data_IF_860914879202
#
_entry.id   IF_860914879202
#
_cell.length_a   1.000
_cell.length_b   1.000
_cell.length_c   1.000
_cell.angle_alpha   90.00
_cell.angle_beta   90.00
_cell.angle_gamma   90.00
#
_symmetry.space_group_name_H-M   'P 1'
#
loop_
_entity.id
_entity.type
_entity.pdbx_description
1 polymer ?
#
# COMPACT_ATOMS: atom_id res chain seq x y z
N UNK A 1 8.64 -27.59 7.54
CA UNK A 1 9.90 -28.53 8.28
C UNK A 1 9.37 -27.55 9.44
N UNK A 2 9.44 -28.26 10.71
CA UNK A 2 8.50 -27.72 11.61
C UNK A 2 9.21 -26.49 12.24
N UNK A 3 8.72 -25.60 12.44
CA UNK A 3 8.45 -24.13 12.95
C UNK A 3 8.88 -24.70 14.90
N UNK A 4 10.52 -24.01 14.49
CA UNK A 4 11.41 -24.00 15.91
C UNK A 4 11.03 -23.30 17.02
N UNK A 5 9.89 -24.16 17.76
CA UNK A 5 9.30 -23.81 19.11
C UNK A 5 10.83 -23.41 20.40
N UNK A 6 10.97 -22.55 21.09
CA UNK A 6 12.16 -22.45 21.59
C UNK A 6 11.47 -22.23 22.93
N UNK A 7 11.70 -23.19 24.21
CA UNK A 7 11.49 -23.14 25.41
C UNK A 7 12.54 -22.08 26.01
N UNK A 8 11.95 -21.00 26.28
CA UNK A 8 12.73 -19.94 27.20
C UNK A 8 12.73 -19.94 28.57
N UNK A 9 12.95 -19.80 29.85
CA UNK A 9 12.60 -19.18 30.91
C UNK A 9 12.78 -17.65 31.04
N UNK A 10 12.01 -17.36 31.99
CA UNK A 10 12.32 -15.79 32.20
C UNK A 10 13.46 -15.30 33.61
N UNK A 11 13.49 -14.64 34.47
CA UNK A 11 14.43 -14.63 35.75
C UNK A 11 14.09 -15.43 37.24
N UNK A 12 12.85 -15.57 36.67
CA UNK A 12 11.62 -16.25 37.78
C UNK A 12 11.51 -17.60 37.88
N UNK A 13 12.48 -18.53 36.63
CA UNK A 13 12.16 -19.71 36.42
C UNK A 13 10.87 -20.09 35.78
N UNK A 14 9.69 -19.34 35.38
CA UNK A 14 8.49 -19.44 34.69
C UNK A 14 8.94 -19.60 32.76
N UNK A 15 8.61 -20.89 32.47
CA UNK A 15 8.87 -21.69 31.00
C UNK A 15 7.36 -20.65 30.35
N UNK A 16 8.45 -19.70 29.16
CA UNK A 16 7.62 -19.24 27.97
C UNK A 16 7.86 -20.11 26.36
N UNK A 17 7.04 -19.99 25.67
CA UNK A 17 7.63 -20.55 24.40
C UNK A 17 7.43 -19.27 23.42
N UNK A 18 8.59 -19.55 22.95
CA UNK A 18 9.24 -18.01 21.70
C UNK A 18 9.14 -19.15 20.29
N UNK A 19 7.84 -19.08 19.49
CA UNK A 19 7.63 -19.63 18.31
C UNK A 19 8.25 -18.60 17.32
N UNK A 20 8.93 -19.36 16.48
CA UNK A 20 9.82 -18.16 15.57
C UNK A 20 8.87 -18.64 14.06
N UNK A 21 8.11 -17.77 13.36
CA UNK A 21 6.88 -17.87 12.83
C UNK A 21 7.63 -17.50 11.42
N UNK A 22 8.55 -18.20 10.87
CA UNK A 22 9.77 -18.00 10.12
C UNK A 22 8.94 -18.67 8.77
N UNK A 23 8.36 -19.45 8.60
CA UNK A 23 7.53 -19.87 7.35
C UNK A 23 6.68 -18.91 6.66
N UNK A 24 6.32 -18.17 7.19
CA UNK A 24 5.04 -16.98 7.26
C UNK A 24 5.46 -15.82 6.35
N UNK A 25 6.85 -15.55 6.95
CA UNK A 25 8.00 -14.13 6.36
C UNK A 25 8.54 -14.34 5.66
N UNK A 26 7.95 -14.22 3.94
CA UNK A 26 8.75 -14.04 2.59
C UNK A 26 9.46 -12.84 2.70
N UNK A 27 10.94 -13.14 3.03
CA UNK A 27 11.74 -11.75 2.75
C UNK A 27 12.34 -11.27 1.54
N UNK A 28 11.65 -10.73 0.59
CA UNK A 28 12.43 -10.21 -1.04
C UNK A 28 13.66 -9.44 -0.52
N UNK A 29 14.55 -9.99 -1.10
CA UNK A 29 16.08 -9.17 -1.29
C UNK A 29 16.10 -8.26 -2.84
N UNK A 30 17.36 -7.65 -2.66
CA UNK A 30 18.21 -6.95 -3.64
C UNK A 30 17.13 -6.10 -5.02
N UNK A 31 17.30 -6.95 -6.20
CA UNK A 31 17.01 -6.14 -7.61
C UNK A 31 15.47 -6.52 -7.56
N UNK A 32 15.32 -7.69 -7.24
CA UNK A 32 13.95 -8.10 -7.21
C UNK A 32 12.88 -7.57 -6.63
N UNK A 33 12.99 -7.16 -5.27
CA UNK A 33 12.10 -6.19 -4.32
C UNK A 33 12.25 -5.31 -5.18
N UNK A 34 13.80 -4.40 -5.91
CA UNK A 34 13.16 -3.07 -6.07
C UNK A 34 12.31 -3.15 -7.29
N UNK A 35 12.37 -4.29 -8.03
CA UNK A 35 11.41 -4.20 -9.10
C UNK A 35 9.85 -5.00 -8.89
N UNK A 36 9.38 -5.34 -8.16
CA UNK A 36 8.13 -5.62 -7.58
C UNK A 36 7.60 -4.32 -6.48
N UNK A 37 8.23 -3.49 -5.91
CA UNK A 37 8.21 -2.12 -5.63
C UNK A 37 7.40 -0.85 -6.55
N UNK A 38 8.89 -0.90 -7.65
CA UNK A 38 8.36 -0.19 -9.05
C UNK A 38 7.27 -0.80 -9.62
N UNK A 39 6.77 -2.19 -9.45
CA UNK A 39 5.55 -2.23 -10.54
C UNK A 39 4.35 -2.33 -9.72
N UNK A 40 4.47 -2.04 -8.28
CA UNK A 40 3.17 -1.99 -7.08
C UNK A 40 3.03 -0.55 -7.46
N UNK A 41 3.91 0.53 -7.24
CA UNK A 41 4.01 1.78 -7.74
C UNK A 41 3.05 2.36 -9.12
N UNK A 42 3.97 1.56 -9.79
CA UNK A 42 2.95 1.59 -11.37
C UNK A 42 1.60 1.37 -11.93
N UNK A 43 1.56 0.35 -11.36
CA UNK A 43 0.01 0.06 -10.81
C UNK A 43 -1.17 1.05 -10.30
N UNK A 44 -0.79 0.98 -9.08
CA UNK A 44 -1.34 2.60 -8.47
C UNK A 44 -1.57 3.64 -9.60
N UNK A 45 -0.45 4.11 -10.38
CA UNK A 45 -0.39 5.07 -11.10
C UNK A 45 -1.01 5.11 -12.26
N UNK A 46 -0.83 3.80 -12.90
CA UNK A 46 -1.04 4.08 -14.13
C UNK A 46 -3.22 3.45 -13.67
N UNK A 47 -3.29 3.46 -12.56
CA UNK A 47 -5.34 3.38 -12.30
C UNK A 47 -5.55 4.65 -12.36
N UNK A 48 -4.61 6.18 -11.42
CA UNK A 48 -4.83 6.74 -11.43
C UNK A 48 -4.55 8.31 -12.44
N UNK A 49 -3.98 8.09 -13.61
CA UNK A 49 -3.46 8.22 -15.10
C UNK A 49 -4.83 9.15 -15.98
N UNK A 50 -5.96 8.09 -15.72
CA UNK A 50 -6.82 8.57 -16.44
C UNK A 50 -7.93 9.61 -16.02
N UNK A 51 -8.36 9.91 -14.76
CA UNK A 51 -8.16 10.95 -13.65
C UNK A 51 -7.57 12.15 -13.60
N UNK A 52 -6.28 12.47 -14.41
CA UNK A 52 -5.71 13.24 -13.82
C UNK A 52 -6.15 14.34 -14.88
N UNK A 53 -6.25 15.95 -14.70
CA UNK A 53 -6.06 16.94 -15.56
C UNK A 53 -7.87 17.17 -15.73
N UNK A 54 -8.34 18.42 -16.33
CA UNK A 54 -9.34 19.06 -16.51
C UNK A 54 -10.13 17.96 -17.41
N UNK A 55 -9.83 17.39 -18.08
CA UNK A 55 -10.55 16.20 -19.05
C UNK A 55 -10.44 14.66 -18.06
N UNK A 56 -10.02 14.91 -16.85
CA UNK A 56 -9.99 13.36 -16.01
C UNK A 56 -11.26 12.88 -15.84
N UNK A 57 -11.81 11.71 -16.44
CA UNK A 57 -12.39 10.78 -16.29
C UNK A 57 -13.05 10.28 -14.41
N UNK A 58 -14.24 10.74 -14.03
CA UNK A 58 -14.55 9.76 -12.98
C UNK A 58 -14.28 8.16 -13.37
N UNK A 59 -13.76 8.09 -11.49
CA UNK A 59 -13.89 6.27 -11.08
C UNK A 59 -15.35 5.81 -10.79
N UNK A 60 -16.02 5.00 -11.29
CA UNK A 60 -16.80 3.80 -9.79
C UNK A 60 -16.15 2.89 -9.50
N UNK A 61 -16.06 3.45 -7.52
CA UNK A 61 -15.44 2.23 -6.95
C UNK A 61 -17.01 1.40 -6.15
N UNK A 62 -16.45 0.51 -5.90
CA UNK A 62 -17.59 -0.46 -5.72
C UNK A 62 -17.44 -0.87 -4.46
N UNK A 63 -17.90 -0.34 -2.94
CA UNK A 63 -17.30 -1.84 -1.84
C UNK A 63 -17.32 -3.03 -1.85
N UNK A 64 -17.17 -3.50 -0.55
CA UNK A 64 -17.30 -5.27 -0.68
C UNK A 64 -18.70 -4.88 -0.21
N UNK A 65 -19.71 -3.88 0.46
CA UNK A 65 -20.90 -4.27 1.13
C UNK A 65 -22.04 -4.07 -0.36
N UNK A 66 -21.10 -3.41 -1.08
CA UNK A 66 -21.89 -2.90 -2.04
C UNK A 66 -22.26 -1.51 -2.59
N UNK A 67 -21.68 -0.63 -1.52
CA UNK A 67 -21.96 0.85 -1.63
C UNK A 67 -21.31 1.12 -3.07
N UNK A 68 -21.57 2.07 -3.85
CA UNK A 68 -21.05 2.89 -5.22
C UNK A 68 -20.46 4.12 -4.67
N UNK A 69 -19.64 4.57 -5.16
CA UNK A 69 -18.78 5.47 -4.97
C UNK A 69 -18.58 6.47 -6.15
N UNK A 70 -18.97 7.30 -7.04
CA UNK A 70 -17.91 8.05 -8.09
C UNK A 70 -17.16 9.25 -7.78
N UNK A 71 -16.34 9.04 -8.03
CA UNK A 71 -15.06 10.13 -7.87
C UNK A 71 -13.57 10.48 -8.98
N UNK A 72 -13.55 11.84 -8.83
CA UNK A 72 -12.25 11.89 -9.78
C UNK A 72 -11.04 12.34 -8.93
N UNK A 73 -11.73 12.51 -7.38
CA UNK A 73 -10.76 12.80 -6.49
C UNK A 73 -9.71 11.60 -6.11
N UNK A 74 -8.36 12.16 -6.22
CA UNK A 74 -7.08 10.89 -6.18
C UNK A 74 -6.97 10.46 -4.84
N UNK A 75 -6.97 11.17 -4.01
CA UNK A 75 -6.88 10.50 -2.09
C UNK A 75 -8.38 9.83 -2.01
N UNK A 76 -9.32 10.10 -2.09
CA UNK A 76 -10.51 9.02 -1.89
C UNK A 76 -10.10 8.23 -2.65
N UNK A 77 -10.04 8.09 -4.20
CA UNK A 77 -9.85 7.20 -4.95
C UNK A 77 -9.22 5.78 -4.34
N UNK A 78 -8.13 6.33 -3.63
CA UNK A 78 -6.15 5.78 -3.19
C UNK A 78 -7.30 5.28 -1.55
N UNK A 79 -8.06 5.78 -0.83
CA UNK A 79 -8.67 5.36 0.22
C UNK A 79 -9.49 4.31 0.08
N UNK A 80 -10.46 4.21 -0.74
CA UNK A 80 -11.12 3.08 -1.12
C UNK A 80 -10.64 2.08 -1.65
N UNK A 81 -9.55 1.88 -2.02
CA UNK A 81 -8.34 0.92 -2.83
C UNK A 81 -8.07 0.03 -1.88
N UNK A 82 -8.55 -1.38 -1.68
CA UNK A 82 -7.30 -2.29 -0.88
C UNK A 82 -6.37 -2.81 -2.28
N UNK A 83 -5.48 -2.00 -1.02
CA UNK A 83 -3.89 -2.12 -1.49
C UNK A 83 -2.92 -2.96 -0.39
N UNK A 84 -2.85 -4.18 -0.60
CA UNK A 84 -1.62 -5.03 -0.41
C UNK A 84 -0.32 -4.98 0.09
N UNK A 85 -0.11 -4.49 -1.02
CA UNK A 85 1.20 -4.04 -1.05
C UNK A 85 2.11 -2.74 -0.35
N UNK A 86 3.00 -2.59 0.64
CA UNK A 86 3.49 -1.64 1.50
C UNK A 86 3.87 -0.53 0.67
N UNK A 87 4.34 -0.34 -0.74
CA UNK A 87 4.40 0.75 -1.36
C UNK A 87 3.39 1.31 -1.72
N UNK A 88 3.14 0.63 -2.18
CA UNK A 88 1.27 1.22 -2.60
C UNK A 88 0.60 2.17 -1.61
N UNK A 89 0.80 1.31 -0.04
CA UNK A 89 0.34 1.93 1.06
C UNK A 89 0.71 3.36 1.06
N UNK A 90 2.33 3.42 1.07
CA UNK A 90 2.67 4.74 1.07
C UNK A 90 2.27 5.91 0.33
N UNK A 91 1.99 5.33 -0.70
CA UNK A 91 1.78 5.91 -2.04
C UNK A 91 0.37 6.65 -1.72
N UNK A 92 -0.57 5.74 -0.75
CA UNK A 92 -1.84 6.27 -0.32
C UNK A 92 -1.77 7.22 0.76
N UNK A 93 -0.53 7.30 1.67
CA UNK A 93 -0.40 8.06 3.00
C UNK A 93 0.14 9.11 2.40
N UNK A 94 1.22 9.08 1.20
CA UNK A 94 1.08 10.86 0.50
C UNK A 94 0.08 11.06 -0.07
N UNK A 95 -0.65 10.76 -0.95
CA UNK A 95 -1.85 11.36 -1.23
C UNK A 95 -2.65 11.87 -0.24
N UNK A 96 -2.71 11.11 0.40
CA UNK A 96 -3.87 11.90 1.67
C UNK A 96 -3.29 13.17 2.56
N UNK A 97 -1.46 13.34 2.87
CA UNK A 97 -0.82 13.77 3.28
C UNK A 97 -0.95 15.06 2.29
N UNK A 98 -1.21 15.16 0.91
CA UNK A 98 -1.10 16.21 0.29
C UNK A 98 -2.59 16.84 -0.04
N UNK A 99 -3.60 15.71 0.25
CA UNK A 99 -5.26 16.19 0.61
C UNK A 99 -4.80 17.01 1.46
N UNK A 100 -4.67 17.13 2.69
CA UNK A 100 -4.50 17.32 4.17
C UNK A 100 -3.71 18.93 3.94
N UNK A 101 -2.52 18.95 3.18
CA UNK A 101 -1.64 20.13 3.63
C UNK A 101 -2.48 21.24 2.49
N UNK A 102 -2.73 20.89 1.00
CA UNK A 102 -3.08 21.66 0.04
C UNK A 102 -4.36 21.56 -0.13
N UNK A 103 -4.62 20.42 -0.15
CA UNK A 103 -6.35 20.40 -0.87
C UNK A 103 -6.56 19.58 -2.36
N UNK A 104 -5.55 19.80 -3.03
CA UNK A 104 -5.19 19.27 -4.79
C UNK A 104 -3.73 18.82 -4.94
N UNK A 105 -3.78 18.39 -5.91
CA UNK A 105 -2.43 17.72 -6.54
C UNK A 105 -2.44 16.44 -6.10
N UNK A 106 -3.87 15.42 -5.54
CA UNK A 106 -3.56 14.46 -5.01
C UNK A 106 -3.21 13.44 -6.09
N UNK A 107 -3.62 13.21 -7.10
CA UNK A 107 -3.21 12.48 -8.65
C UNK A 107 -2.13 12.38 -8.88
N UNK A 108 -1.65 14.20 -8.94
CA UNK A 108 -0.64 14.34 -9.59
C UNK A 108 0.91 13.97 -8.78
N UNK A 109 1.05 14.54 -7.63
CA UNK A 109 1.97 13.72 -7.04
C UNK A 109 2.20 12.56 -6.87
N UNK A 110 1.11 11.31 -6.92
CA UNK A 110 1.52 10.30 -7.36
C UNK A 110 2.14 9.80 -7.95
N UNK A 111 1.46 10.02 -9.13
CA UNK A 111 1.92 10.28 -10.70
C UNK A 111 3.48 10.44 -10.97
N UNK A 112 3.59 11.87 -10.26
CA UNK A 112 4.93 12.40 -10.62
C UNK A 112 6.45 11.51 -9.37
N UNK A 113 5.58 10.89 -8.36
CA UNK A 113 6.66 10.11 -7.64
C UNK A 113 6.62 8.74 -8.57
N UNK A 114 6.14 8.07 -9.06
CA UNK A 114 5.89 6.76 -9.49
C UNK A 114 7.15 7.26 -11.21
N UNK A 115 6.96 8.20 -11.56
CA UNK A 115 7.87 8.55 -12.32
C UNK A 115 9.38 9.00 -12.26
N UNK A 116 9.59 8.62 -11.05
CA UNK A 116 11.06 9.71 -10.38
C UNK A 116 11.12 7.15 -10.09
N UNK A 117 11.16 6.88 -9.80
CA UNK A 117 11.27 5.62 -9.44
C UNK A 117 11.70 4.63 -10.60
#
# INVERSE_FOLDING_TARGET
MASMAQLMFDEFGQPFIVMRDQEKQRRLTGIEAVKSHILAARAVANTLRTSLGPRGLDKMLVSPDGEVTITNDGATIMEKMDVQHHVAKLMVELSKSQDAEIGDGTTGVVESKVALL
#
